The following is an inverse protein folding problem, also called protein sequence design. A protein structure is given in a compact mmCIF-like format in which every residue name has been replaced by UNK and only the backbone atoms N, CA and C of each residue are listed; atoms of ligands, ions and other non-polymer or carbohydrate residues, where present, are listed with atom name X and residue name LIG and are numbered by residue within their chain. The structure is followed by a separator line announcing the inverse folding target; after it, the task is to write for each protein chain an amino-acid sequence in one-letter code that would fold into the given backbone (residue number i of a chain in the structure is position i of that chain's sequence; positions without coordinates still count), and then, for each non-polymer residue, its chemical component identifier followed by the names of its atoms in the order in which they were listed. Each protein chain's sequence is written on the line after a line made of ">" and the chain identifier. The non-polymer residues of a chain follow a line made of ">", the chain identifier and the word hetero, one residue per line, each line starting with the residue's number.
data_IF_033347345676
#
_entry.id   IF_033347345676
#
_cell.length_a   1.000
_cell.length_b   1.000
_cell.length_c   1.000
_cell.angle_alpha   90.00
_cell.angle_beta   90.00
_cell.angle_gamma   90.00
#
_symmetry.space_group_name_H-M   'P 1'
#
loop_
_entity.id
_entity.type
_entity.pdbx_description
1 polymer ?
#
# COMPACT_ATOMS: atom_id res chain seq x y z
N UNK A 1 22.60 -24.75 -9.30
CA UNK A 1 21.25 -24.16 -8.06
C UNK A 1 21.06 -23.16 -8.89
N UNK A 2 19.55 -23.62 -8.91
CA UNK A 2 18.41 -22.43 -10.17
C UNK A 2 17.88 -22.25 -9.02
N UNK A 3 17.97 -20.66 -8.90
CA UNK A 3 17.37 -19.63 -7.71
C UNK A 3 16.01 -19.63 -7.97
N UNK A 4 15.59 -20.55 -7.28
CA UNK A 4 13.72 -20.64 -6.80
C UNK A 4 13.98 -19.08 -6.93
N UNK A 5 13.18 -18.70 -8.08
CA UNK A 5 12.63 -17.08 -7.91
C UNK A 5 11.55 -17.10 -7.36
N UNK A 6 11.41 -17.10 -5.83
CA UNK A 6 10.06 -17.05 -4.89
C UNK A 6 9.33 -15.23 -5.84
N UNK A 7 8.67 -16.33 -6.74
CA UNK A 7 7.15 -15.18 -7.98
C UNK A 7 6.60 -14.57 -7.04
N UNK A 8 5.99 -15.35 -5.53
CA UNK A 8 4.95 -14.48 -4.72
C UNK A 8 5.74 -13.07 -4.32
N UNK A 9 7.01 -13.60 -3.93
CA UNK A 9 7.69 -12.46 -3.08
C UNK A 9 7.98 -11.17 -4.46
N UNK A 10 8.53 -11.39 -5.82
CA UNK A 10 8.68 -10.49 -6.77
C UNK A 10 7.77 -9.81 -7.10
N UNK A 11 6.53 -10.66 -6.95
CA UNK A 11 4.54 -10.26 -7.14
C UNK A 11 4.62 -8.99 -6.06
N UNK A 12 4.90 -9.17 -4.60
CA UNK A 12 4.59 -8.56 -3.32
C UNK A 12 5.52 -7.08 -3.62
N UNK A 13 6.86 -7.54 -3.71
CA UNK A 13 7.60 -6.29 -3.95
C UNK A 13 7.54 -4.98 -5.55
N UNK A 14 6.58 -5.70 -6.36
CA UNK A 14 5.95 -5.07 -7.16
C UNK A 14 4.66 -3.94 -7.15
N UNK A 15 4.22 -4.92 -6.07
CA UNK A 15 2.76 -4.13 -6.03
C UNK A 15 2.58 -3.14 -4.93
N UNK A 16 3.82 -3.78 -4.19
CA UNK A 16 4.06 -2.80 -2.64
C UNK A 16 4.66 -1.15 -3.37
N UNK A 17 5.79 -1.49 -4.82
CA UNK A 17 6.38 -0.27 -5.40
C UNK A 17 5.20 0.66 -6.09
N UNK A 18 4.16 0.05 -6.64
CA UNK A 18 3.27 0.86 -7.35
C UNK A 18 2.49 1.42 -6.24
N UNK A 19 1.81 0.63 -4.84
CA UNK A 19 1.25 1.88 -3.84
C UNK A 19 2.53 2.68 -3.58
N UNK A 20 3.23 2.66 -3.26
CA UNK A 20 4.06 3.42 -2.60
C UNK A 20 4.53 4.75 -3.35
N UNK A 21 4.80 4.61 -4.52
CA UNK A 21 4.70 6.23 -5.37
C UNK A 21 3.65 6.76 -5.43
N UNK A 22 2.31 6.33 -5.30
CA UNK A 22 1.08 7.05 -5.43
C UNK A 22 1.03 7.22 -4.24
N UNK A 23 0.98 7.01 -2.64
CA UNK A 23 0.52 7.72 -1.41
C UNK A 23 1.83 8.45 -1.03
N UNK A 24 2.91 7.95 -0.93
CA UNK A 24 4.03 8.68 -0.62
C UNK A 24 4.44 10.15 -1.21
N UNK A 25 4.40 10.34 -2.65
CA UNK A 25 4.56 11.40 -3.33
C UNK A 25 3.25 12.34 -3.74
N UNK A 26 1.88 11.53 -3.87
CA UNK A 26 0.88 12.44 -3.65
C UNK A 26 0.47 13.04 -2.25
N UNK A 27 1.03 14.34 -2.45
CA UNK A 27 0.58 15.44 -1.34
C UNK A 27 -1.08 15.34 -1.36
N UNK A 28 -2.13 14.90 -2.09
CA UNK A 28 -3.62 15.22 -1.61
C UNK A 28 -3.67 13.39 -1.56
N UNK A 29 -3.02 12.56 -1.81
CA UNK A 29 -3.35 11.06 -1.11
C UNK A 29 -2.76 10.86 0.15
N UNK A 30 -2.00 11.77 0.82
CA UNK A 30 -1.31 12.13 2.11
C UNK A 30 -2.27 12.83 2.76
N UNK A 31 -2.79 13.79 2.53
CA UNK A 31 -3.64 14.21 3.25
C UNK A 31 -5.39 13.36 3.16
N UNK A 32 -5.42 13.01 2.72
CA UNK A 32 -7.11 12.18 2.48
C UNK A 32 -6.63 10.98 3.22
N UNK A 33 -5.50 10.55 3.51
CA UNK A 33 -4.73 9.22 4.52
C UNK A 33 -4.81 9.76 5.86
N UNK A 34 -4.39 10.87 6.45
CA UNK A 34 -4.61 11.78 7.39
C UNK A 34 -5.88 11.56 8.11
N UNK A 35 -6.89 12.32 6.89
CA UNK A 35 -7.98 12.60 7.65
C UNK A 35 -8.26 10.79 7.81
N UNK A 36 -8.92 9.90 6.54
CA UNK A 36 -9.16 8.12 7.24
C UNK A 36 -8.52 7.93 7.73
N UNK A 37 -7.08 8.24 8.16
CA UNK A 37 -6.68 7.39 9.53
C UNK A 37 -7.46 8.26 11.21
N UNK A 38 -7.73 9.25 10.79
CA UNK A 38 -8.19 10.30 12.47
C UNK A 38 -9.89 9.57 12.56
N UNK A 39 -10.05 9.58 10.62
CA UNK A 39 -11.99 8.59 11.27
C UNK A 39 -11.99 7.31 12.28
N UNK A 40 -10.51 6.22 11.65
CA UNK A 40 -10.67 5.53 11.92
C UNK A 40 -9.99 4.72 13.23
N UNK A 41 -9.64 6.30 14.35
CA UNK A 41 -8.82 5.91 15.13
C UNK A 41 -7.35 5.18 15.09
N UNK A 42 -6.92 5.57 13.97
CA UNK A 42 -5.55 5.18 13.50
C UNK A 42 -4.33 5.76 13.88
N UNK A 43 -3.22 5.33 14.23
CA UNK A 43 -1.93 6.31 13.59
C UNK A 43 -1.53 7.34 12.56
N UNK A 44 -1.34 8.01 13.13
CA UNK A 44 -1.20 8.69 11.68
C UNK A 44 0.12 9.11 11.24
N UNK A 45 0.56 7.62 10.32
CA UNK A 45 1.30 7.25 10.15
C UNK A 45 1.34 7.72 8.58
N UNK A 46 3.03 8.06 7.54
CA UNK A 46 2.89 7.61 6.39
C UNK A 46 3.25 6.47 5.66
N UNK A 47 3.03 6.60 4.15
CA UNK A 47 3.52 5.54 3.73
C UNK A 47 5.45 5.17 3.86
N UNK A 48 5.68 4.74 3.79
CA UNK A 48 7.85 4.56 3.87
C UNK A 48 8.00 4.91 2.55
N UNK A 49 9.30 5.62 2.31
CA UNK A 49 9.88 6.14 1.28
C UNK A 49 10.50 5.05 0.69
N UNK A 50 10.72 5.15 -0.57
CA UNK A 50 11.62 4.29 -1.49
C UNK A 50 13.27 4.59 -1.17
N UNK A 51 13.58 3.34 -1.18
CA UNK A 51 15.49 3.46 -0.79
C UNK A 51 15.83 2.84 -2.25
N UNK A 52 15.60 3.17 -3.57
CA UNK A 52 15.99 2.26 -4.25
C UNK A 52 17.23 1.54 -4.17
N UNK A 53 18.11 1.22 -2.96
CA UNK A 53 19.09 0.49 -3.20
C UNK A 53 19.02 -0.79 -2.31
N UNK A 54 17.52 -0.52 -1.25
CA UNK A 54 17.64 -1.45 -0.14
C UNK A 54 15.78 -1.97 0.09
N UNK A 55 16.04 -3.23 -0.29
CA UNK A 55 15.09 -4.00 -0.06
C UNK A 55 14.67 -3.94 1.28
N UNK A 56 14.88 -3.99 2.31
CA UNK A 56 14.47 -4.03 4.26
C UNK A 56 13.28 -2.87 3.88
N UNK A 57 13.55 -1.64 2.93
CA UNK A 57 12.05 -0.81 3.12
C UNK A 57 10.71 -1.32 2.73
N UNK A 58 11.06 -2.64 1.86
CA UNK A 58 9.06 -3.29 1.70
C UNK A 58 8.81 -3.83 3.20
N UNK A 59 9.61 -4.36 4.13
CA UNK A 59 8.69 -4.56 5.27
C UNK A 59 8.30 -3.25 5.77
N UNK A 60 8.68 -2.69 5.58
CA UNK A 60 8.09 -1.33 6.61
C UNK A 60 6.99 -0.87 5.67
N UNK A 61 6.92 -1.03 4.65
CA UNK A 61 5.64 -0.60 3.56
C UNK A 61 4.14 -1.96 3.73
N UNK A 62 5.22 -2.90 3.97
CA UNK A 62 3.93 -4.28 3.74
C UNK A 62 3.03 -3.91 5.34
N UNK A 63 4.18 -3.52 6.05
CA UNK A 63 3.41 -3.28 7.34
C UNK A 63 2.50 -2.41 7.72
N UNK A 64 2.98 -1.20 7.05
CA UNK A 64 2.42 0.05 6.95
C UNK A 64 0.84 -0.47 6.25
N UNK A 65 1.06 -0.64 5.09
CA UNK A 65 -0.47 -1.04 4.32
C UNK A 65 -1.71 -2.40 4.81
N UNK A 66 -1.28 -3.01 5.64
CA UNK A 66 -1.67 -4.44 6.33
C UNK A 66 -2.30 -3.18 7.53
N UNK A 67 -1.60 -2.46 8.56
CA UNK A 67 -2.40 -1.53 9.53
C UNK A 67 -3.11 -0.68 9.68
N UNK A 68 -2.95 0.02 8.24
CA UNK A 68 -3.37 0.66 8.03
C UNK A 68 -4.73 0.76 6.73
N UNK A 69 -4.87 -0.57 6.24
CA UNK A 69 -5.65 -1.22 4.99
C UNK A 69 -6.86 -0.55 5.05
N UNK A 70 -7.49 -0.36 6.44
CA UNK A 70 -8.77 0.55 6.61
C UNK A 70 -9.20 1.72 5.88
N UNK A 71 -8.07 2.49 6.13
CA UNK A 71 -7.38 4.17 5.81
C UNK A 71 -7.82 4.10 4.55
N UNK A 72 -6.77 3.03 3.84
CA UNK A 72 -6.08 3.04 2.48
C UNK A 72 -7.47 3.03 1.87
N UNK A 73 -8.64 1.71 2.16
CA UNK A 73 -9.70 1.63 1.06
C UNK A 73 -10.66 2.35 1.43
N UNK A 74 -10.55 3.17 2.40
CA UNK A 74 -11.32 4.71 2.55
C UNK A 74 -11.47 5.93 1.57
N UNK A 75 -9.74 6.18 1.29
CA UNK A 75 -9.05 7.07 0.77
C UNK A 75 -9.40 6.26 -1.09
N UNK A 76 -9.01 5.27 -1.31
CA UNK A 76 -9.70 4.63 -2.52
C UNK A 76 -10.86 4.60 -2.87
N UNK A 77 -11.78 4.57 -2.15
CA UNK A 77 -13.48 4.75 -2.47
C UNK A 77 -13.57 5.88 -2.61
N UNK A 78 -13.44 6.79 -1.21
CA UNK A 78 -13.63 8.27 -1.80
C UNK A 78 -12.97 8.64 -3.39
N UNK A 79 -12.06 8.42 -3.81
CA UNK A 79 -11.61 8.74 -5.11
C UNK A 79 -12.57 8.37 -5.75
N UNK A 80 -12.95 6.90 -5.98
CA UNK A 80 -13.75 6.71 -6.88
C UNK A 80 -14.90 7.05 -7.15
N UNK A 81 -16.10 8.07 -6.24
CA UNK A 81 -16.98 8.80 -6.18
C UNK A 81 -16.51 10.25 -6.72
N UNK A 82 -15.21 10.96 -6.63
CA UNK A 82 -15.24 11.95 -7.37
C UNK A 82 -14.49 11.58 -8.51
N UNK A 83 -15.04 11.64 -9.74
CA UNK A 83 -14.89 11.54 -11.37
C UNK A 83 -13.10 12.29 -11.66
N UNK A 84 -12.19 11.65 -11.25
CA UNK A 84 -10.82 12.39 -11.05
C UNK A 84 -10.07 11.11 -11.89
N UNK A 85 -9.86 11.18 -13.41
CA UNK A 85 -9.39 10.54 -14.29
C UNK A 85 -7.85 10.00 -14.47
N UNK A 86 -7.32 9.88 -13.15
CA UNK A 86 -5.71 9.73 -13.09
C UNK A 86 -5.45 8.89 -11.40
N UNK A 87 -6.13 8.28 -10.79
CA UNK A 87 -6.15 8.35 -9.51
C UNK A 87 -7.06 6.56 -9.90
N UNK A 88 -6.48 5.95 -8.00
CA UNK A 88 -6.45 4.91 -7.97
C UNK A 88 -7.61 3.56 -8.17
N UNK A 89 -7.87 2.72 -8.89
CA UNK A 89 -8.99 2.00 -9.48
C UNK A 89 -9.23 1.02 -8.42
N UNK A 90 -10.27 0.00 -8.76
CA UNK A 90 -10.34 -1.72 -8.27
C UNK A 90 -9.06 -2.25 -8.41
N UNK A 91 -8.46 -1.96 -8.83
CA UNK A 91 -6.91 -2.59 -9.24
C UNK A 91 -5.89 -2.30 -7.79
N UNK A 92 -6.24 -1.32 -7.26
CA UNK A 92 -5.21 -1.17 -6.09
C UNK A 92 -5.56 -1.77 -4.96
N UNK A 93 -7.32 -1.54 -4.70
CA UNK A 93 -7.92 -2.27 -3.83
C UNK A 93 -8.15 -3.91 -3.68
N UNK A 94 -7.78 -4.66 -5.32
CA UNK A 94 -7.45 -6.00 -5.21
C UNK A 94 -6.04 -5.84 -4.77
N UNK A 95 -4.76 -4.93 -5.03
CA UNK A 95 -3.27 -5.68 -4.59
C UNK A 95 -3.76 -5.11 -3.02
N UNK A 96 -3.88 -3.78 -2.71
CA UNK A 96 -3.87 -4.06 -1.01
C UNK A 96 -4.35 -5.61 -0.31
N UNK A 97 -5.62 -6.07 -0.75
CA UNK A 97 -6.02 -7.55 -0.72
C UNK A 97 -5.27 -8.85 -1.34
N UNK A 98 -4.21 -9.01 -1.95
CA UNK A 98 -3.38 -9.28 -2.49
C UNK A 98 -2.13 -9.43 -1.30
N UNK A 99 -1.75 -8.17 -1.05
CA UNK A 99 -0.76 -7.81 0.01
C UNK A 99 -1.29 -8.34 0.68
N UNK A 100 -2.27 -8.68 1.69
CA UNK A 100 -2.80 -8.53 3.10
C UNK A 100 -2.52 -9.96 3.12
N UNK A 101 -3.50 -10.70 2.25
CA UNK A 101 -3.82 -12.33 2.06
C UNK A 101 -2.18 -13.22 1.62
N UNK A 102 -1.30 -12.81 1.06
CA UNK A 102 0.14 -13.33 0.55
C UNK A 102 1.08 -12.96 1.76
N UNK A 103 0.70 -12.05 2.41
CA UNK A 103 1.53 -11.35 4.19
C UNK A 103 1.00 -12.02 5.00
N UNK A 104 -0.34 -12.16 5.02
CA UNK A 104 -0.67 -13.04 6.41
C UNK A 104 -0.19 -14.36 6.52
N UNK A 105 0.05 -15.05 5.97
CA UNK A 105 0.87 -16.32 6.27
C UNK A 105 2.25 -16.58 7.03
N UNK A 106 2.70 -15.14 6.46
CA UNK A 106 4.16 -15.31 6.56
C UNK A 106 4.43 -14.38 7.72
N UNK A 107 3.58 -13.96 8.64
CA UNK A 107 4.13 -13.00 9.83
C UNK A 107 4.23 -14.79 11.16
N UNK A 108 5.30 -14.86 11.97
CA UNK A 108 4.40 -16.15 13.00
C UNK A 108 4.15 -16.25 13.66
#
# INVERSE_FOLDING_TARGET
>A
MSSMSLIPVQILLSKISKLRFKFHYSSKLCRLLKEAQQKHNLPQIVMPASCVTRWWTSLPALQFIRYQQEALFDVLYKFKSNSIKYLPNCNEQKIIRVICNLYEPLNP
#
